data_IF_043730882808
#
_entry.id   IF_043730882808
#
_cell.length_a   1.000
_cell.length_b   1.000
_cell.length_c   1.000
_cell.angle_alpha   90.00
_cell.angle_beta   90.00
_cell.angle_gamma   90.00
#
_symmetry.space_group_name_H-M   'P 1'
#
loop_
_entity.id
_entity.type
_entity.pdbx_description
1 polymer ?
#
# COMPACT_ATOMS: atom_id res chain seq x y z
N UNK A 1 0.56 5.96 5.37
CA UNK A 1 0.66 4.76 3.84
C UNK A 1 0.94 5.90 3.23
N UNK A 2 0.15 7.06 2.62
CA UNK A 2 0.66 7.87 1.48
C UNK A 2 1.91 8.67 1.55
N UNK A 3 2.41 9.23 2.66
CA UNK A 3 3.45 9.60 3.32
C UNK A 3 4.76 9.09 2.53
N UNK A 4 5.06 7.85 2.65
CA UNK A 4 6.18 7.57 1.90
C UNK A 4 6.23 7.73 0.33
N UNK A 5 5.24 8.57 -0.36
CA UNK A 5 5.26 8.75 -2.11
C UNK A 5 7.22 9.46 -2.07
N UNK A 6 7.36 10.17 -1.24
CA UNK A 6 8.54 10.81 -1.27
C UNK A 6 10.04 9.56 -1.20
N UNK A 7 9.75 8.57 -0.92
CA UNK A 7 10.50 7.28 -0.68
C UNK A 7 10.61 6.75 -2.26
N UNK A 8 9.71 6.65 -2.73
CA UNK A 8 9.58 5.85 -3.76
C UNK A 8 10.58 6.35 -5.06
N UNK A 9 10.74 5.14 -5.41
CA UNK A 9 11.69 5.23 -6.30
C UNK A 9 11.13 3.83 -7.36
N UNK A 10 11.01 3.91 -8.77
CA UNK A 10 10.77 2.64 -9.35
C UNK A 10 12.18 1.51 -9.26
N UNK A 11 12.82 1.65 -9.42
CA UNK A 11 14.16 1.49 -8.80
C UNK A 11 14.43 0.41 -7.84
N UNK A 12 14.15 1.18 -6.67
CA UNK A 12 14.15 0.70 -5.50
C UNK A 12 12.55 0.84 -4.82
N UNK A 13 11.45 0.22 -4.78
CA UNK A 13 10.12 0.57 -4.21
C UNK A 13 10.27 0.04 -2.82
N UNK A 14 11.17 -0.87 -1.95
CA UNK A 14 10.77 -1.02 -0.85
C UNK A 14 10.77 0.06 0.85
N UNK A 15 10.96 0.92 0.69
CA UNK A 15 10.90 2.06 1.19
C UNK A 15 9.17 2.40 1.15
N UNK A 16 8.80 2.48 0.36
CA UNK A 16 7.47 2.86 -0.16
C UNK A 16 6.65 1.67 -0.42
N UNK A 17 6.46 0.81 0.67
CA UNK A 17 5.06 -0.36 -0.30
C UNK A 17 3.79 -0.63 0.06
N UNK A 18 3.77 0.46 1.26
CA UNK A 18 2.36 1.00 1.68
C UNK A 18 2.15 2.13 0.56
N UNK A 19 2.42 3.12 0.41
CA UNK A 19 2.24 3.96 -0.47
C UNK A 19 1.92 2.92 -2.48
N UNK A 20 2.76 2.31 -2.34
CA UNK A 20 2.59 1.58 -4.10
C UNK A 20 1.54 0.89 -3.85
N UNK A 21 0.96 0.08 -2.47
CA UNK A 21 -0.21 -0.59 -2.45
C UNK A 21 -1.15 0.22 -2.23
N UNK A 22 -1.59 1.33 -1.78
CA UNK A 22 -2.30 2.23 -1.87
C UNK A 22 -2.82 2.91 -3.25
N UNK A 23 -1.89 3.16 -4.28
CA UNK A 23 -1.96 4.19 -5.29
C UNK A 23 -2.03 2.56 -6.45
N UNK A 24 -2.25 1.42 -6.65
CA UNK A 24 -1.79 0.17 -7.26
C UNK A 24 -3.07 0.15 -8.39
N UNK A 25 -2.71 0.14 -9.18
CA UNK A 25 -3.86 1.01 -10.77
C UNK A 25 -4.54 -0.40 -10.86
N UNK A 26 -4.08 -1.74 -10.76
CA UNK A 26 -5.03 -2.88 -10.68
C UNK A 26 -5.65 -3.25 -9.40
N UNK A 27 -5.37 -2.80 -8.78
CA UNK A 27 -6.17 -3.65 -7.17
C UNK A 27 -7.27 -2.99 -7.58
N UNK A 28 -8.67 -3.45 -7.29
CA UNK A 28 -10.18 -3.52 -7.62
C UNK A 28 -11.00 -2.83 -6.40
N UNK A 29 -10.54 -3.42 -5.37
CA UNK A 29 -11.23 -4.07 -3.82
C UNK A 29 -10.58 -3.59 -2.75
N UNK A 30 -11.31 -2.78 -1.84
CA UNK A 30 -10.64 -2.32 -0.37
C UNK A 30 -10.98 -2.54 0.40
N UNK A 31 -10.67 -3.25 1.75
CA UNK A 31 -11.08 -3.47 2.85
C UNK A 31 -10.28 -3.26 3.90
N UNK A 32 -11.30 -2.69 5.24
CA UNK A 32 -10.58 -1.72 6.51
C UNK A 32 -10.83 -2.09 7.55
N UNK A 33 -10.29 -3.42 7.90
CA UNK A 33 -10.28 -3.45 8.93
C UNK A 33 -10.12 -2.59 10.65
N UNK A 34 -10.78 -2.21 11.76
CA UNK A 34 -10.50 -1.31 12.68
C UNK A 34 -10.28 -2.13 13.57
N UNK A 35 -9.34 -2.15 14.93
CA UNK A 35 -9.52 -2.77 16.03
C UNK A 35 -9.04 -1.74 17.42
N UNK A 36 -9.96 -1.63 18.37
CA UNK A 36 -9.20 -1.07 19.57
C UNK A 36 -8.48 -2.20 20.71
N UNK A 37 -6.90 -2.05 20.68
CA UNK A 37 -6.45 -2.48 21.40
C UNK A 37 -6.00 -2.26 23.03
N UNK A 38 -6.07 -3.38 24.06
CA UNK A 38 -6.35 -3.17 25.39
C UNK A 38 -5.55 -2.11 25.80
N UNK A 39 -4.39 -1.56 24.97
CA UNK A 39 -3.27 -0.83 25.79
C UNK A 39 -3.88 0.73 25.45
N UNK A 40 -5.61 0.70 24.84
CA UNK A 40 -5.74 1.85 24.29
C UNK A 40 -5.46 2.75 22.67
N UNK A 41 -4.65 1.96 22.32
CA UNK A 41 -3.84 1.60 20.81
C UNK A 41 -5.35 1.10 19.89
N UNK A 42 -5.01 1.87 18.26
CA UNK A 42 -5.88 1.28 17.71
C UNK A 42 -5.02 0.83 16.42
N UNK A 43 -5.49 -0.29 15.86
CA UNK A 43 -5.24 -1.30 14.57
C UNK A 43 -5.63 -1.17 13.95
N UNK A 44 -4.82 -0.84 13.03
CA UNK A 44 -6.15 -0.33 10.95
C UNK A 44 -4.89 -1.62 10.21
N UNK A 45 -5.86 -2.47 9.87
CA UNK A 45 -5.25 -3.53 8.68
C UNK A 45 -6.46 -3.13 7.32
N UNK A 46 -5.84 -3.18 5.92
CA UNK A 46 -6.19 -2.28 4.67
C UNK A 46 -5.70 -4.12 3.84
N UNK A 47 -6.93 -4.73 3.44
CA UNK A 47 -6.87 -5.53 2.58
C UNK A 47 -6.71 -4.89 1.04
N UNK A 48 -6.48 -5.69 0.04
CA UNK A 48 -6.53 -5.01 -1.19
C UNK A 48 -6.44 -6.25 -1.98
N UNK A 49 -7.34 -6.34 -3.19
CA UNK A 49 -7.24 -6.92 -4.01
C UNK A 49 -7.73 -6.58 -5.42
N UNK A 50 -7.27 -7.45 -6.87
CA UNK A 50 -5.76 -8.36 -7.12
C UNK A 50 -4.67 -7.23 -5.88
N UNK A 51 -3.92 -8.01 -5.33
CA UNK A 51 -2.66 -7.66 -4.64
C UNK A 51 -1.61 -6.71 -5.28
N UNK A 52 -1.09 -6.03 -4.73
CA UNK A 52 -0.25 -5.02 -5.55
C UNK A 52 1.04 -5.44 -5.05
N UNK A 53 1.90 -4.62 -5.24
CA UNK A 53 3.53 -5.09 -5.14
C UNK A 53 4.11 -5.83 -6.13
N UNK A 54 3.67 -6.76 -6.90
CA UNK A 54 4.56 -7.22 -7.46
C UNK A 54 5.81 -6.82 -8.49
N UNK A 55 6.84 -7.52 -8.04
CA UNK A 55 8.36 -6.88 -8.51
C UNK A 55 8.40 -5.91 -9.81
N UNK A 56 7.33 -6.81 -11.06
CA UNK A 56 8.17 -6.36 -12.34
C UNK A 56 6.73 -5.43 -12.75
N UNK A 57 5.99 -5.34 -11.86
CA UNK A 57 4.87 -4.44 -12.26
C UNK A 57 4.63 -2.71 -11.29
N UNK A 58 5.67 -2.39 -11.19
CA UNK A 58 5.72 -1.35 -10.29
C UNK A 58 5.42 0.10 -11.18
N UNK A 59 6.05 -0.04 -12.45
CA UNK A 59 5.86 0.61 -13.91
C UNK A 59 4.55 0.77 -14.61
N UNK A 60 3.79 0.13 -14.38
CA UNK A 60 2.95 -0.29 -15.08
C UNK A 60 1.54 0.61 -13.82
N UNK A 61 1.60 0.12 -13.16
CA UNK A 61 0.77 0.09 -11.66
C UNK A 61 0.71 1.42 -11.13
N UNK A 62 1.91 2.10 -10.65
CA UNK A 62 2.10 3.46 -9.78
C UNK A 62 2.79 4.72 -10.42
N UNK A 63 1.39 5.38 -11.15
CA UNK A 63 2.07 6.18 -12.35
C UNK A 63 2.00 7.62 -12.14
N UNK A 64 2.50 8.05 -10.86
CA UNK A 64 2.19 8.88 -10.20
C UNK A 64 3.42 9.39 -9.58
#
# INVERSE_FOLDING_TARGET
>A
WFSEKPKYTVTDPTNALHFTQVVWRSTKFFGLGVCNAPNGGVIFVANYYPRGNYKDQFAQNVLC
#
